data_IF_201906949609
#
_entry.id   IF_201906949609
#
_cell.length_a   1.000
_cell.length_b   1.000
_cell.length_c   1.000
_cell.angle_alpha   90.00
_cell.angle_beta   90.00
_cell.angle_gamma   90.00
#
_symmetry.space_group_name_H-M   'P 1'
#
loop_
_entity.id
_entity.type
_entity.pdbx_description
1 polymer ?
#
# COMPACT_ATOMS: atom_id res chain seq x y z
N UNK A 1 -10.31 1.04 10.16
CA UNK A 1 -9.93 1.02 7.94
C UNK A 1 -8.66 2.14 7.86
N UNK A 2 -8.20 2.41 8.55
CA UNK A 2 -6.75 3.02 8.11
C UNK A 2 -5.80 2.27 7.83
N UNK A 3 -5.62 0.99 8.71
CA UNK A 3 -4.85 0.00 8.55
C UNK A 3 -4.87 -0.88 6.95
N UNK A 4 -6.20 -0.83 6.73
CA UNK A 4 -6.37 -1.55 5.85
C UNK A 4 -5.98 -0.56 4.21
N UNK A 5 -5.85 0.72 4.22
CA UNK A 5 -5.17 1.79 3.20
C UNK A 5 -3.60 1.36 2.98
N UNK A 6 -3.34 1.74 4.47
CA UNK A 6 -1.84 1.48 4.29
C UNK A 6 -0.74 -0.08 3.86
N UNK A 7 -2.16 -1.18 4.55
CA UNK A 7 -1.81 -2.53 3.79
C UNK A 7 -1.70 -2.30 2.10
N UNK A 8 -2.58 -1.63 1.52
CA UNK A 8 -2.75 -1.92 -0.17
C UNK A 8 -1.64 -1.27 -0.30
N UNK A 9 -1.20 0.33 0.02
CA UNK A 9 0.18 0.84 -0.51
C UNK A 9 1.37 -0.30 -0.49
N UNK A 10 1.30 -0.45 0.64
CA UNK A 10 2.52 -1.47 1.14
C UNK A 10 2.42 -2.10 0.14
N UNK A 11 1.95 -3.30 -0.34
CA UNK A 11 1.26 -4.23 -1.35
C UNK A 11 1.94 -3.92 -2.57
N UNK A 12 1.04 -3.40 -3.11
CA UNK A 12 1.40 -2.40 -4.16
C UNK A 12 3.11 -1.61 -4.45
N UNK A 13 3.51 -1.47 -3.15
CA UNK A 13 4.80 -0.62 -3.16
C UNK A 13 5.74 -2.51 -3.51
N UNK A 14 5.25 -3.57 -2.41
CA UNK A 14 6.45 -4.74 -2.85
C UNK A 14 6.09 -5.24 -4.26
N UNK A 15 5.10 -5.45 -5.24
CA UNK A 15 4.72 -5.84 -5.79
C UNK A 15 5.51 -4.99 -7.60
N UNK A 16 5.52 -3.46 -7.33
CA UNK A 16 5.97 -2.89 -8.31
C UNK A 16 7.24 -2.87 -8.38
N UNK A 17 8.09 -3.06 -6.43
CA UNK A 17 9.36 -3.04 -6.78
C UNK A 17 10.07 -4.47 -7.28
N UNK A 18 9.12 -5.63 -6.81
CA UNK A 18 9.47 -6.65 -7.71
C UNK A 18 9.54 -6.99 -8.40
N UNK A 19 9.08 -6.17 -9.19
CA UNK A 19 8.44 -6.26 -10.88
C UNK A 19 10.11 -5.06 -11.54
N UNK A 20 10.43 -4.28 -10.88
CA UNK A 20 11.40 -3.28 -10.97
C UNK A 20 12.88 -3.55 -10.63
N UNK A 21 12.96 -5.11 -9.93
CA UNK A 21 14.15 -5.39 -9.45
C UNK A 21 14.27 -6.61 -10.34
N UNK A 22 13.42 -6.94 -11.31
CA UNK A 22 12.99 -8.18 -12.42
C UNK A 22 13.65 -7.69 -13.30
N UNK A 23 15.23 -6.62 -13.22
CA UNK A 23 16.26 -5.85 -14.49
C UNK A 23 15.84 -6.42 -15.98
N UNK A 24 15.71 -7.47 -16.30
CA UNK A 24 15.96 -8.56 -17.42
C UNK A 24 14.92 -8.31 -18.30
N UNK A 25 13.86 -8.27 -17.66
CA UNK A 25 12.50 -7.51 -18.59
C UNK A 25 11.91 -5.93 -18.52
N UNK A 26 12.77 -4.80 -17.62
CA UNK A 26 11.96 -3.55 -17.52
C UNK A 26 13.33 -2.66 -17.63
N UNK A 27 13.48 -1.90 -18.59
CA UNK A 27 14.42 -1.35 -18.64
C UNK A 27 14.31 0.15 -17.79
N UNK A 28 15.03 0.40 -17.02
CA UNK A 28 14.75 1.46 -16.25
C UNK A 28 16.05 2.22 -15.50
N UNK A 29 15.61 3.51 -16.09
CA UNK A 29 17.05 3.72 -15.61
C UNK A 29 17.09 4.58 -13.88
N UNK A 30 18.34 4.66 -13.25
CA UNK A 30 18.17 5.60 -12.24
C UNK A 30 16.78 6.27 -11.67
N UNK A 31 16.91 7.37 -13.12
CA UNK A 31 15.95 8.89 -12.84
C UNK A 31 14.91 8.23 -12.80
N UNK A 32 14.33 7.53 -13.78
CA UNK A 32 13.15 7.04 -13.45
C UNK A 32 12.75 5.73 -12.05
N UNK A 33 13.69 5.42 -11.93
CA UNK A 33 13.49 4.67 -10.72
C UNK A 33 13.58 5.66 -9.03
N UNK A 34 14.21 6.46 -9.05
CA UNK A 34 14.20 7.29 -8.30
C UNK A 34 12.74 8.13 -8.38
N UNK A 35 12.16 8.31 -9.45
CA UNK A 35 10.90 9.48 -9.36
C UNK A 35 9.71 8.32 -9.13
N UNK A 36 9.39 7.11 -9.61
CA UNK A 36 8.74 6.22 -8.65
C UNK A 36 8.87 6.08 -6.95
N UNK A 37 10.24 6.43 -6.59
CA UNK A 37 10.80 6.20 -5.23
C UNK A 37 9.88 6.93 -4.77
N UNK A 38 10.18 8.69 -5.28
CA UNK A 38 9.80 9.84 -4.66
C UNK A 38 8.12 9.47 -4.63
N UNK A 39 7.54 9.34 -5.25
CA UNK A 39 5.75 9.05 -5.84
C UNK A 39 5.68 8.22 -4.99
N UNK A 40 6.01 7.38 -4.76
CA UNK A 40 5.39 6.27 -3.41
C UNK A 40 5.51 7.23 -2.28
N UNK A 41 6.77 7.30 -1.83
CA UNK A 41 7.13 8.06 -0.74
C UNK A 41 6.10 9.14 -0.18
N UNK A 42 6.09 10.12 -1.20
CA UNK A 42 4.69 11.34 -1.27
C UNK A 42 3.54 10.34 -0.97
N UNK A 43 3.07 9.36 -1.60
CA UNK A 43 1.84 8.98 -1.24
C UNK A 43 1.81 8.56 0.29
N UNK A 44 2.57 7.45 0.46
CA UNK A 44 2.67 6.93 2.35
C UNK A 44 2.99 8.11 3.32
N UNK A 45 3.74 9.41 2.93
CA UNK A 45 3.79 10.33 3.43
C UNK A 45 2.44 11.21 3.59
N UNK A 46 1.71 11.24 2.66
CA UNK A 46 0.32 12.51 2.80
C UNK A 46 -1.01 11.30 3.60
N UNK A 47 -0.53 9.58 3.28
CA UNK A 47 -1.52 8.26 4.03
C UNK A 47 -1.22 8.62 5.70
N UNK A 48 0.20 8.91 5.77
CA UNK A 48 1.00 9.36 7.34
C UNK A 48 -0.03 10.77 8.16
N UNK A 49 0.29 11.32 7.07
CA UNK A 49 -0.38 13.01 7.19
C UNK A 49 -1.94 12.87 7.69
N UNK A 50 -3.00 12.35 6.93
CA UNK A 50 -4.27 12.18 7.21
C UNK A 50 -4.98 11.30 7.88
N UNK A 51 -4.16 10.42 8.21
CA UNK A 51 -4.31 9.75 9.48
C UNK A 51 -3.73 10.22 10.70
N UNK A 52 -3.47 11.44 10.76
CA UNK A 52 -2.54 12.64 12.10
C UNK A 52 -3.99 13.19 12.37
N UNK A 53 -4.55 13.51 10.73
CA UNK A 53 -5.21 14.97 10.95
C UNK A 53 -6.93 14.09 11.14
N UNK A 54 -6.97 12.31 11.07
CA UNK A 54 -8.42 12.01 11.39
C UNK A 54 -8.39 11.90 12.88
N UNK A 55 -7.19 11.66 13.29
CA UNK A 55 -6.92 11.62 14.87
C UNK A 55 -7.00 12.72 15.71
N UNK A 56 -6.46 14.00 14.75
CA UNK A 56 -6.56 15.21 15.84
C UNK A 56 -7.99 15.32 15.71
N UNK A 57 -8.93 15.74 14.63
CA UNK A 57 -10.08 15.80 14.54
C UNK A 57 -10.71 15.30 15.66
N UNK A 58 -10.29 14.33 15.54
CA UNK A 58 -11.61 12.47 16.84
C UNK A 58 -11.28 13.10 18.45
N UNK A 59 -9.78 13.84 18.38
CA UNK A 59 -9.72 14.33 19.65
C UNK A 59 -10.02 15.71 19.98
N UNK A 60 -10.39 16.32 19.17
CA UNK A 60 -10.58 17.69 19.20
C UNK A 60 -12.24 17.83 19.39
N UNK A 61 -13.01 17.08 19.05
CA UNK A 61 -14.41 17.35 19.22
C UNK A 61 -15.12 15.78 19.07
N UNK A 62 -15.80 15.13 19.58
CA UNK A 62 -16.41 13.70 20.19
C UNK A 62 -17.99 14.65 19.10
N UNK A 63 -18.46 15.45 18.79
CA UNK A 63 -19.22 15.50 17.67
C UNK A 63 -19.02 15.93 16.41
N UNK A 64 -19.66 15.64 15.59
CA UNK A 64 -19.89 15.99 14.19
C UNK A 64 -19.54 17.40 13.90
N UNK A 65 -18.34 18.21 13.06
CA UNK A 65 -18.99 19.71 12.71
C UNK A 65 -18.68 19.40 11.54
N UNK A 66 -18.75 20.58 10.55
CA UNK A 66 -18.80 20.86 9.57
C UNK A 66 -17.17 21.08 8.74
N UNK A 67 -16.90 21.82 9.73
CA UNK A 67 -15.14 21.81 9.87
C UNK A 67 -14.33 20.95 10.10
N UNK A 68 -15.01 19.56 10.73
CA UNK A 68 -13.68 18.56 11.52
C UNK A 68 -13.92 17.80 9.98
N UNK A 69 -15.50 17.71 9.49
CA UNK A 69 -15.64 16.49 8.37
C UNK A 69 -14.85 17.41 7.16
N UNK A 70 -15.10 18.29 6.58
CA UNK A 70 -13.95 19.23 6.02
C UNK A 70 -12.66 18.84 5.95
N UNK A 71 -12.12 18.80 7.34
CA UNK A 71 -10.90 18.49 7.25
C UNK A 71 -10.31 17.24 6.91
N UNK A 72 -10.95 16.75 7.14
CA UNK A 72 -10.64 14.98 6.89
C UNK A 72 -11.08 14.61 5.52
N UNK A 73 -11.94 15.09 4.94
CA UNK A 73 -12.05 14.94 3.52
C UNK A 73 -10.83 15.55 2.56
N UNK A 74 -10.45 16.56 2.94
CA UNK A 74 -9.47 17.31 2.40
C UNK A 74 -8.36 16.57 2.65
N UNK A 75 -7.96 16.17 3.51
CA UNK A 75 -7.04 15.43 3.94
C UNK A 75 -6.99 14.02 3.09
N UNK A 76 -7.92 12.91 2.65
CA UNK A 76 -8.07 12.04 2.65
C UNK A 76 -7.87 11.99 0.68
N UNK A 77 -8.56 13.41 0.62
CA UNK A 77 -8.42 14.31 -0.96
C UNK A 77 -6.91 14.03 -1.62
N UNK A 78 -6.40 14.86 -0.32
CA UNK A 78 -4.72 14.57 -0.88
C UNK A 78 -4.12 13.60 -1.44
N UNK A 79 -4.09 12.53 -0.22
CA UNK A 79 -3.80 10.97 -0.64
C UNK A 79 -4.55 10.50 -1.83
N UNK A 80 -5.75 10.67 -2.18
CA UNK A 80 -6.52 9.88 -3.64
C UNK A 80 -6.03 10.82 -4.37
N UNK A 81 -5.25 12.36 -4.79
CA UNK A 81 -4.67 13.04 -5.84
C UNK A 81 -3.12 12.35 -5.94
N UNK A 82 -2.34 12.12 -4.38
CA UNK A 82 -1.04 11.66 -5.06
C UNK A 82 -1.06 10.32 -5.47
N UNK A 83 -1.80 9.18 -4.98
CA UNK A 83 -1.91 8.29 -5.26
C UNK A 83 -2.47 7.75 -6.78
N UNK A 84 -3.29 8.53 -7.54
CA UNK A 84 -3.82 8.88 -8.98
C UNK A 84 -2.19 9.34 -9.82
N UNK A 85 -1.66 10.17 -9.17
CA UNK A 85 -0.28 11.08 -10.10
C UNK A 85 0.59 9.49 -9.68
N UNK A 86 0.83 8.68 -9.51
CA UNK A 86 1.36 8.10 -8.41
C UNK A 86 1.61 6.69 -9.56
N UNK A 87 0.04 6.00 -9.61
CA UNK A 87 -0.01 5.68 -10.73
C UNK A 87 0.04 5.88 -12.33
N UNK A 88 -0.23 7.13 -12.43
CA UNK A 88 0.42 7.43 -13.75
C UNK A 88 1.54 7.44 -14.32
N UNK A 89 2.26 8.04 -12.87
CA UNK A 89 4.01 7.98 -13.14
C UNK A 89 4.40 6.46 -13.28
N UNK A 90 4.09 5.43 -12.69
CA UNK A 90 3.63 3.81 -12.99
C UNK A 90 3.97 3.42 -13.86
N UNK A 91 2.59 4.22 -14.87
CA UNK A 91 2.09 3.35 -16.17
C UNK A 91 3.07 4.16 -17.19
N UNK A 92 3.61 5.39 -17.06
CA UNK A 92 4.58 5.95 -17.94
C UNK A 92 5.59 5.51 -18.25
N UNK A 93 5.79 4.85 -16.91
CA UNK A 93 7.57 4.43 -16.73
C UNK A 93 7.41 2.97 -17.02
N UNK A 94 6.71 2.20 -16.59
CA UNK A 94 6.55 0.68 -16.78
C UNK A 94 5.53 0.38 -18.08
N UNK A 95 5.27 1.39 -18.83
CA UNK A 95 4.64 0.88 -20.59
C UNK A 95 6.17 -0.02 -21.23
N UNK A 96 5.75 -0.71 -21.50
CA UNK A 96 7.48 -1.40 -22.09
C UNK A 96 6.33 -2.65 -22.84
N UNK A 97 6.20 -2.41 -23.99
CA UNK A 97 5.41 -3.71 -24.71
C UNK A 97 6.53 -4.56 -24.69
N UNK A 98 8.00 -4.10 -25.29
CA UNK A 98 8.98 -5.80 -24.75
C UNK A 98 9.18 -6.27 -23.85
N UNK A 99 8.71 -6.02 -22.50
CA UNK A 99 9.23 -6.17 -21.09
C UNK A 99 7.77 -7.30 -21.07
N UNK A 100 6.83 -6.73 -21.43
CA UNK A 100 5.30 -7.65 -21.40
C UNK A 100 5.57 -8.56 -21.87
N UNK A 101 5.81 -8.54 -23.54
CA UNK A 101 6.30 -9.78 -24.26
C UNK A 101 7.10 -11.13 -23.92
N UNK A 102 8.04 -10.47 -22.98
CA UNK A 102 9.50 -11.12 -22.66
C UNK A 102 8.71 -12.20 -21.28
N UNK A 103 7.73 -11.10 -20.64
CA UNK A 103 7.52 -11.60 -19.57
C UNK A 103 6.29 -12.53 -19.63
N UNK A 104 5.85 -12.54 -20.47
CA UNK A 104 4.50 -13.84 -21.16
C UNK A 104 5.45 -14.79 -21.77
N UNK A 105 6.32 -14.72 -22.30
CA UNK A 105 7.49 -15.78 -22.80
C UNK A 105 8.00 -16.58 -21.98
N UNK A 106 8.68 -15.63 -20.79
CA UNK A 106 9.38 -16.35 -19.51
C UNK A 106 8.32 -17.20 -18.48
N UNK A 107 7.08 -16.46 -18.11
CA UNK A 107 5.76 -17.59 -17.80
C UNK A 107 5.43 -18.36 -18.51
N UNK A 108 5.08 -18.28 -19.19
CA UNK A 108 4.79 -19.63 -20.11
C UNK A 108 6.04 -21.06 -20.31
N UNK A 109 7.20 -20.59 -20.42
CA UNK A 109 8.30 -21.76 -20.35
C UNK A 109 8.11 -22.15 -18.76
N UNK A 110 8.22 -21.47 -18.41
CA UNK A 110 8.10 -21.32 -16.35
C UNK A 110 6.83 -21.43 -15.51
N UNK A 111 5.82 -22.21 -15.71
CA UNK A 111 5.06 -22.17 -15.70
C UNK A 111 4.47 -22.60 -14.20
N UNK A 112 5.44 -23.32 -12.85
CA UNK A 112 5.27 -23.06 -11.79
C UNK A 112 5.88 -21.82 -10.94
N UNK A 113 6.71 -20.64 -11.51
CA UNK A 113 6.98 -19.35 -11.44
C UNK A 113 5.35 -18.55 -11.40
N UNK A 114 4.30 -18.73 -12.85
CA UNK A 114 3.73 -18.07 -12.65
C UNK A 114 2.18 -18.13 -11.50
N UNK A 115 2.39 -20.03 -11.38
CA UNK A 115 1.55 -20.75 -9.94
C UNK A 115 1.61 -19.64 -8.99
N UNK A 116 3.32 -19.65 -8.84
CA UNK A 116 3.58 -19.44 -7.40
C UNK A 116 3.08 -17.52 -7.81
N UNK A 117 3.27 -16.71 -8.35
CA UNK A 117 2.62 -15.38 -8.81
C UNK A 117 1.16 -15.43 -8.30
N UNK A 118 0.80 -16.39 -9.27
CA UNK A 118 -0.79 -16.15 -8.68
C UNK A 118 -1.11 -16.68 -6.82
N UNK A 119 -0.42 -17.44 -7.02
CA UNK A 119 -0.95 -17.70 -5.43
C UNK A 119 -0.73 -16.22 -4.36
N UNK A 120 0.85 -15.61 -4.60
CA UNK A 120 1.08 -14.50 -3.73
C UNK A 120 0.11 -13.46 -3.72
N UNK A 121 -0.57 -13.25 -5.24
CA UNK A 121 -1.70 -12.55 -5.35
C UNK A 121 -2.77 -12.79 -4.30
N UNK A 122 -2.94 -13.75 -4.41
CA UNK A 122 -4.19 -14.84 -3.45
C UNK A 122 -3.85 -14.27 -1.65
N UNK A 123 -2.67 -14.62 -1.60
CA UNK A 123 -2.00 -14.02 -0.29
C UNK A 123 -2.21 -12.68 -0.23
N UNK A 124 -1.47 -11.56 -1.00
CA UNK A 124 -1.88 -10.39 -0.82
C UNK A 124 -3.16 -10.12 -0.17
N UNK A 125 -4.32 -10.62 -0.94
CA UNK A 125 -5.80 -9.87 -1.01
C UNK A 125 -6.39 -10.22 0.47
N UNK A 126 -5.88 -11.68 0.90
CA UNK A 126 -6.07 -11.95 1.67
C UNK A 126 -5.30 -10.80 3.53
N UNK A 127 -4.23 -10.82 2.86
CA UNK A 127 -3.49 -9.75 3.78
C UNK A 127 -4.39 -8.54 4.01
N UNK A 128 -4.62 -8.05 2.61
CA UNK A 128 -5.30 -6.37 2.98
C UNK A 128 -6.67 -6.54 3.73
N UNK A 129 -7.12 -7.66 3.70
CA UNK A 129 -8.39 -7.73 4.28
C UNK A 129 -8.40 -7.93 5.74
N UNK A 130 -8.02 -9.05 5.72
CA UNK A 130 -8.04 -9.90 7.06
C UNK A 130 -7.01 -9.28 8.11
N UNK A 131 -5.81 -8.83 7.19
CA UNK A 131 -4.84 -8.15 7.93
C UNK A 131 -4.37 -9.54 8.86
N UNK A 132 -3.23 -9.11 9.69
CA UNK A 132 -2.62 -9.97 10.26
C UNK A 132 -3.73 -10.18 11.72
N UNK A 133 -3.51 -11.56 12.13
CA UNK A 133 -4.90 -12.12 13.44
C UNK A 133 -3.76 -11.16 14.64
N UNK A 134 -4.48 -10.84 15.04
CA UNK A 134 -4.56 -10.04 16.69
C UNK A 134 -4.30 -10.44 17.37
N UNK A 135 -2.77 -11.10 17.68
CA UNK A 135 -2.23 -11.63 18.84
C UNK A 135 -2.82 -11.18 20.41
N UNK A 136 -4.46 -11.52 20.30
CA UNK A 136 -4.89 -10.82 21.78
C UNK A 136 -3.71 -11.41 22.89
N UNK A 137 -3.13 -10.16 23.43
CA UNK A 137 -2.19 -9.73 24.67
C UNK A 137 -3.03 -10.41 25.87
N UNK A 138 -2.79 -11.60 26.20
CA UNK A 138 -3.07 -12.77 27.34
C UNK A 138 -2.66 -12.02 28.49
N UNK A 139 -2.70 -10.73 28.95
CA UNK A 139 -2.25 -9.81 29.75
C UNK A 139 -3.12 -9.32 31.32
N UNK A 140 -4.63 -9.18 31.05
CA UNK A 140 -5.38 -8.61 31.39
C UNK A 140 -5.98 -9.66 32.34
N UNK A 141 -6.12 -10.76 32.11
CA UNK A 141 -6.72 -11.90 33.09
C UNK A 141 -5.62 -12.35 34.31
N UNK A 142 -4.47 -11.83 34.18
CA UNK A 142 -3.48 -12.02 35.55
C UNK A 142 -3.69 -10.91 36.06
N UNK A 143 -4.24 -9.82 36.10
CA UNK A 143 -4.49 -8.33 37.00
C UNK A 143 -5.58 -8.30 37.97
N UNK A 144 -6.75 -9.38 37.06
CA UNK A 144 -7.82 -9.80 38.09
C UNK A 144 -8.08 -10.69 38.87
N UNK A 145 -7.17 -11.27 38.56
CA UNK A 145 -7.17 -12.87 39.84
C UNK A 145 -5.92 -12.33 40.70
N UNK A 146 -5.43 -11.51 40.88
CA UNK A 146 -4.51 -10.75 41.91
C UNK A 146 -4.97 -9.38 42.81
N UNK A 147 -6.50 -9.68 42.77
CA UNK A 147 -6.75 -8.77 42.94
C UNK A 147 -8.61 -9.26 43.84
N UNK A 148 -8.81 -10.48 44.01
CA UNK A 148 -9.41 -11.42 45.21
C UNK A 148 -8.80 -12.20 45.75
#
# INVERSE_FOLDING_TARGET
KHERNMRIHFVCMIYMYSFLLMADFFEITRTQFAIIFLANALVVSLELVNTAVERTVDLASTEWTDNGRAAKDTAAGAVLVSAIFAVLTGIMIMWQPKAFSALYVYFKEHILYFVLFLLSLVVAFIFIFKGFPQIKKKSSDRADKEKK
#
